data_IF_551399120676
#
_entry.id   IF_551399120676
#
_cell.length_a   1.000
_cell.length_b   1.000
_cell.length_c   1.000
_cell.angle_alpha   90.00
_cell.angle_beta   90.00
_cell.angle_gamma   90.00
#
_symmetry.space_group_name_H-M   'P 1'
#
loop_
_entity.id
_entity.type
_entity.pdbx_description
1 polymer ?
#
# COMPACT_ATOMS: atom_id res chain seq x y z
N UNK A 1 22.40 -3.70 -0.19
CA UNK A 1 21.17 -4.09 -0.44
C UNK A 1 20.21 -2.64 -0.18
N UNK A 2 19.01 -2.90 -1.14
CA UNK A 2 18.28 -1.75 -0.68
C UNK A 2 16.88 -2.59 -0.36
N UNK A 3 16.39 -2.36 0.73
CA UNK A 3 15.21 -2.85 1.16
C UNK A 3 14.05 -2.09 0.87
N UNK A 4 12.76 -2.49 0.59
CA UNK A 4 11.69 -2.28 -0.03
C UNK A 4 10.90 -1.02 1.41
N UNK A 5 10.02 -0.38 1.26
CA UNK A 5 9.50 0.29 2.13
C UNK A 5 8.52 -0.11 3.23
N UNK A 6 8.35 -0.07 4.12
CA UNK A 6 7.93 -0.82 5.58
C UNK A 6 6.41 -1.31 4.67
N UNK A 7 6.00 0.00 4.15
CA UNK A 7 4.09 -0.26 3.85
C UNK A 7 4.32 -1.67 3.08
N UNK A 8 5.07 -1.82 2.18
CA UNK A 8 5.08 -2.72 1.21
C UNK A 8 5.47 -4.06 1.68
N UNK A 9 6.59 -4.23 2.91
CA UNK A 9 6.97 -4.88 3.41
C UNK A 9 6.09 -5.61 3.99
N UNK A 10 4.94 -4.78 5.15
CA UNK A 10 4.01 -5.05 5.80
C UNK A 10 2.97 -5.64 5.20
N UNK A 11 2.62 -5.59 3.43
CA UNK A 11 1.51 -6.43 2.76
C UNK A 11 2.53 -7.44 1.90
N UNK A 12 3.52 -7.88 2.58
CA UNK A 12 3.55 -9.26 1.82
C UNK A 12 3.40 -10.54 2.41
N UNK A 13 3.01 -11.21 1.94
CA UNK A 13 2.23 -12.96 2.51
C UNK A 13 3.49 -13.69 3.43
N UNK A 14 3.52 -14.19 4.43
CA UNK A 14 4.58 -14.77 5.05
C UNK A 14 5.35 -15.82 4.27
N UNK A 15 5.43 -16.40 3.42
CA UNK A 15 6.40 -17.14 2.26
C UNK A 15 7.02 -15.84 1.56
N UNK A 16 6.31 -14.85 1.17
CA UNK A 16 7.20 -13.44 -0.09
C UNK A 16 8.17 -12.90 1.37
N UNK A 17 7.59 -12.73 2.26
CA UNK A 17 8.42 -12.12 3.59
C UNK A 17 9.42 -12.74 4.43
N UNK A 18 9.68 -14.16 4.39
CA UNK A 18 10.73 -15.29 4.55
C UNK A 18 11.60 -14.92 3.10
N UNK A 19 10.94 -15.57 2.01
CA UNK A 19 11.95 -15.40 0.68
C UNK A 19 12.80 -14.25 0.35
N UNK A 20 12.20 -12.70 1.10
CA UNK A 20 12.44 -11.37 1.33
C UNK A 20 13.57 -11.50 2.11
N UNK A 21 13.33 -12.20 3.34
CA UNK A 21 14.00 -11.71 4.46
C UNK A 21 15.75 -12.49 3.68
N UNK A 22 15.56 -14.08 3.43
CA UNK A 22 16.38 -14.07 2.61
C UNK A 22 17.41 -14.28 1.74
N UNK A 23 16.63 -13.16 0.45
CA UNK A 23 17.51 -12.59 -0.23
C UNK A 23 18.23 -11.40 0.46
N UNK A 24 17.86 -10.52 1.40
CA UNK A 24 18.54 -9.25 1.36
C UNK A 24 19.59 -9.72 2.24
N UNK A 25 19.46 -11.15 3.46
CA UNK A 25 20.47 -11.92 3.70
C UNK A 25 21.71 -12.18 3.39
N UNK A 26 21.28 -12.97 1.86
CA UNK A 26 22.32 -13.00 0.84
C UNK A 26 22.96 -12.34 0.18
N UNK A 27 21.99 -10.90 -0.07
CA UNK A 27 22.41 -10.08 -1.07
C UNK A 27 23.68 -8.84 0.06
N UNK A 28 23.46 -9.08 1.19
CA UNK A 28 24.09 -8.50 1.98
C UNK A 28 25.55 -9.14 2.05
N UNK A 29 25.30 -10.64 2.57
CA UNK A 29 26.51 -11.18 2.73
C UNK A 29 27.16 -11.42 1.66
N UNK A 30 27.25 -11.22 0.26
CA UNK A 30 27.86 -10.74 -0.94
C UNK A 30 28.26 -9.15 -0.79
N UNK A 31 27.65 -8.52 -1.07
CA UNK A 31 28.01 -6.90 -0.74
C UNK A 31 29.56 -6.84 0.30
N UNK A 32 29.28 -7.42 1.57
CA UNK A 32 30.50 -7.99 2.29
C UNK A 32 31.67 -8.60 1.47
N UNK A 33 31.47 -9.87 0.85
CA UNK A 33 32.49 -10.43 0.30
C UNK A 33 32.85 -9.82 -1.05
N UNK A 34 32.48 -8.28 -1.37
CA UNK A 34 32.92 -7.65 -2.69
C UNK A 34 32.22 -8.00 -3.67
N UNK A 35 31.57 -9.04 -3.89
CA UNK A 35 30.72 -9.78 -5.24
C UNK A 35 29.46 -8.61 -5.22
N UNK A 36 29.94 -7.36 -5.84
CA UNK A 36 28.61 -6.71 -6.43
C UNK A 36 27.60 -6.63 -7.43
N UNK A 37 28.20 -7.87 -8.52
CA UNK A 37 28.14 -8.01 -9.84
C UNK A 37 26.77 -9.17 -9.38
N UNK A 38 27.21 -9.87 -8.23
CA UNK A 38 26.40 -11.28 -7.54
C UNK A 38 24.99 -10.33 -6.96
N UNK A 39 25.66 -9.61 -6.02
CA UNK A 39 24.52 -8.77 -4.99
C UNK A 39 23.59 -8.08 -6.04
N UNK A 40 24.23 -7.76 -7.21
CA UNK A 40 22.72 -6.70 -8.13
C UNK A 40 21.83 -7.69 -8.82
N UNK A 41 22.95 -8.96 -8.68
CA UNK A 41 21.24 -10.16 -9.53
C UNK A 41 20.35 -10.23 -8.29
N UNK A 42 20.79 -10.48 -7.66
CA UNK A 42 19.76 -10.67 -6.34
C UNK A 42 18.79 -9.15 -5.68
N UNK A 43 19.43 -8.06 -6.02
CA UNK A 43 18.65 -7.04 -5.72
C UNK A 43 17.29 -6.94 -6.69
N UNK A 44 17.98 -7.58 -8.21
CA UNK A 44 17.12 -7.59 -9.03
C UNK A 44 15.67 -8.26 -8.80
N UNK A 45 15.79 -10.26 -8.23
CA UNK A 45 15.27 -10.30 -7.36
C UNK A 45 14.24 -10.43 -6.61
N UNK A 46 14.96 -9.46 -5.70
CA UNK A 46 13.94 -8.41 -4.42
C UNK A 46 13.28 -7.72 -4.98
N UNK A 47 13.57 -6.90 -6.93
CA UNK A 47 12.71 -5.95 -6.83
C UNK A 47 11.43 -6.35 -7.56
N UNK A 48 11.22 -7.24 -7.84
CA UNK A 48 10.40 -8.67 -8.63
C UNK A 48 9.64 -9.07 -7.74
N UNK A 49 10.39 -9.75 -6.75
CA UNK A 49 9.32 -10.43 -5.15
C UNK A 49 8.61 -9.49 -4.78
N UNK A 50 9.10 -7.98 -4.36
CA UNK A 50 8.00 -7.15 -3.93
C UNK A 50 6.80 -6.67 -4.35
N UNK A 51 6.47 -6.69 -6.15
CA UNK A 51 5.84 -6.06 -6.92
C UNK A 51 4.17 -6.57 -6.83
N UNK A 52 3.84 -7.85 -5.95
CA UNK A 52 2.87 -8.20 -5.71
C UNK A 52 2.36 -7.02 -4.17
N UNK A 53 3.07 -6.71 -3.57
CA UNK A 53 2.96 -6.13 -2.31
C UNK A 53 2.95 -4.28 -2.74
N UNK A 54 3.65 -4.18 -3.58
CA UNK A 54 3.13 -2.81 -4.37
C UNK A 54 1.70 -2.42 -4.63
N UNK A 55 1.16 -3.48 -5.59
CA UNK A 55 -0.05 -3.60 -6.05
C UNK A 55 -1.17 -3.67 -4.88
N UNK A 56 -0.97 -4.38 -4.02
CA UNK A 56 -1.99 -4.60 -2.51
C UNK A 56 -1.86 -3.42 -1.82
N UNK A 57 -0.67 -2.14 -1.50
CA UNK A 57 0.04 -1.08 -1.18
C UNK A 57 -1.49 0.02 -2.16
N UNK A 58 -1.51 -0.56 -3.14
CA UNK A 58 -2.15 0.31 -4.51
C UNK A 58 -3.55 0.12 -4.23
N UNK A 59 -4.04 -0.71 -4.23
CA UNK A 59 -5.41 -1.03 -3.92
C UNK A 59 -5.82 -1.10 -3.17
N UNK A 60 -5.11 -0.99 -1.65
CA UNK A 60 -5.58 -0.20 -0.23
C UNK A 60 -6.07 1.28 -0.12
N UNK A 61 -4.79 1.93 -1.05
CA UNK A 61 -5.30 3.30 -1.23
C UNK A 61 -6.16 3.77 -2.01
N UNK A 62 -6.19 3.02 -2.97
CA UNK A 62 -7.60 3.23 -4.07
C UNK A 62 -8.83 2.87 -3.18
N UNK A 63 -9.56 1.52 -2.08
CA UNK A 63 -10.33 1.59 -1.88
C UNK A 63 -10.53 2.49 -0.61
N UNK A 64 -9.14 3.24 0.07
CA UNK A 64 -9.67 3.93 1.11
C UNK A 64 -10.22 5.28 0.42
N UNK A 65 -9.32 5.65 -0.89
CA UNK A 65 -10.06 7.03 -1.46
C UNK A 65 -11.39 6.58 -1.81
N UNK A 66 -12.47 5.68 -2.34
CA UNK A 66 -13.59 5.28 -2.66
C UNK A 66 -14.37 5.14 -1.58
N UNK A 67 -13.73 4.58 -0.27
CA UNK A 67 -14.32 5.12 0.61
C UNK A 67 -14.85 6.11 1.50
N UNK A 68 -13.70 7.44 1.42
CA UNK A 68 -14.19 8.88 1.35
C UNK A 68 -15.08 9.20 0.74
N UNK A 69 -14.90 8.99 -0.85
CA UNK A 69 -15.56 9.97 -1.66
C UNK A 69 -16.96 9.63 -0.90
N UNK A 70 -18.05 8.00 -1.12
CA UNK A 70 -19.08 7.55 -0.29
C UNK A 70 -18.90 8.00 1.01
N UNK A 71 -18.43 8.56 1.76
CA UNK A 71 -18.58 9.34 3.07
C UNK A 71 -18.90 10.46 2.88
N UNK A 72 -18.10 10.96 1.84
CA UNK A 72 -18.09 12.85 1.52
C UNK A 72 -19.75 12.99 0.80
N UNK A 73 -20.17 11.92 0.43
CA UNK A 73 -21.65 11.75 -0.58
C UNK A 73 -22.57 11.53 0.46
N UNK A 74 -22.76 10.54 1.00
CA UNK A 74 -23.93 10.93 2.21
C UNK A 74 -23.89 12.20 3.73
N UNK A 75 -22.75 12.22 3.73
CA UNK A 75 -22.82 13.96 4.44
C UNK A 75 -22.97 15.05 3.56
N UNK A 76 -23.22 15.08 1.81
CA UNK A 76 -24.25 16.15 1.84
C UNK A 76 -25.41 15.44 1.39
N UNK A 77 -25.62 14.35 1.18
CA UNK A 77 -26.84 13.93 1.18
C UNK A 77 -27.99 14.45 2.46
N UNK A 78 -27.10 13.97 3.72
CA UNK A 78 -27.35 14.06 4.95
C UNK A 78 -27.44 15.70 5.19
N UNK A 79 -26.96 16.82 4.41
CA UNK A 79 -26.76 18.23 4.40
C UNK A 79 -28.39 18.76 3.63
N UNK A 80 -28.62 17.72 2.62
CA UNK A 80 -29.71 18.81 1.30
C UNK A 80 -30.46 18.42 2.09
N UNK A 81 -30.81 17.04 2.70
CA UNK A 81 -32.25 16.49 3.36
C UNK A 81 -32.47 17.40 4.35
N UNK A 82 -31.68 17.59 5.08
CA UNK A 82 -31.97 18.79 6.19
C UNK A 82 -32.06 20.26 6.18
N UNK A 83 -31.41 20.87 5.08
CA UNK A 83 -32.26 21.89 4.05
C UNK A 83 -33.76 22.19 3.79
N UNK A 84 -34.14 21.05 2.84
CA UNK A 84 -35.28 20.59 2.33
C UNK A 84 -36.20 20.40 3.74
N UNK A 85 -35.68 19.47 5.14
CA UNK A 85 -36.40 19.89 5.79
C UNK A 85 -36.96 21.36 6.59
N UNK A 86 -35.89 22.05 6.17
CA UNK A 86 -35.78 23.22 7.09
C UNK A 86 -36.73 24.03 6.58
N UNK A 87 -36.60 24.31 4.89
CA UNK A 87 -37.44 25.41 4.08
C UNK A 87 -39.11 24.72 4.63
N UNK A 88 -39.67 23.69 4.16
CA UNK A 88 -40.61 22.72 4.68
C UNK A 88 -41.39 23.43 5.57
N UNK A 89 -40.72 23.47 6.97
CA UNK A 89 -40.78 24.08 8.26
C UNK A 89 -41.43 25.56 8.26
N UNK A 90 -40.66 26.21 7.59
CA UNK A 90 -40.78 28.07 7.88
C UNK A 90 -41.89 28.12 6.86
N UNK A 91 -42.77 27.75 6.43
CA UNK A 91 -43.62 28.14 5.33
C UNK A 91 -45.28 27.93 5.71
N UNK A 92 -44.86 28.06 7.30
CA UNK A 92 -46.45 27.74 7.80
C UNK A 92 -46.67 28.92 8.95
#
# INVERSE_FOLDING_TARGET
MRHCSVQVRGLLTREELDRYNGLIEVGSYLEDQNQYDLAYVVQKEIDLLILPGIERLKEKGRARDRATAEYLESLRDDEDDSEEDEEAGTSL
#
